data_IF_354126342992
#
_entry.id   IF_354126342992
#
_cell.length_a   1.000
_cell.length_b   1.000
_cell.length_c   1.000
_cell.angle_alpha   90.00
_cell.angle_beta   90.00
_cell.angle_gamma   90.00
#
_symmetry.space_group_name_H-M   'P 1'
#
loop_
_entity.id
_entity.type
_entity.pdbx_description
1 polymer ?
#
# COMPACT_ATOMS: atom_id res chain seq x y z
N UNK A 1 -27.54 23.81 -47.59
CA UNK A 1 -26.30 23.72 -47.20
C UNK A 1 -25.70 24.20 -45.71
N UNK A 2 -26.14 25.26 -44.84
CA UNK A 2 -25.62 25.57 -43.69
C UNK A 2 -25.78 24.64 -42.72
N UNK A 3 -27.10 23.92 -42.66
CA UNK A 3 -28.08 23.52 -41.90
C UNK A 3 -27.08 22.08 -42.24
N UNK A 4 -26.85 21.41 -43.28
CA UNK A 4 -26.15 20.58 -43.34
C UNK A 4 -25.17 20.26 -42.40
N UNK A 5 -24.74 21.17 -42.67
CA UNK A 5 -22.75 21.29 -42.62
C UNK A 5 -22.66 21.38 -41.25
N UNK A 6 -23.78 21.92 -40.32
CA UNK A 6 -23.77 22.09 -38.87
C UNK A 6 -24.05 21.17 -38.09
N UNK A 7 -25.19 19.85 -38.56
CA UNK A 7 -25.37 18.32 -38.04
C UNK A 7 -24.31 17.54 -38.76
N UNK A 8 -23.24 17.62 -39.95
CA UNK A 8 -22.53 17.32 -39.88
C UNK A 8 -20.98 17.12 -38.84
N UNK A 9 -20.63 18.43 -38.44
CA UNK A 9 -19.98 19.32 -37.79
C UNK A 9 -20.21 18.61 -36.12
N UNK A 10 -21.25 18.48 -35.61
CA UNK A 10 -21.83 18.30 -34.34
C UNK A 10 -21.67 16.89 -34.44
N UNK A 11 -22.34 15.68 -35.16
CA UNK A 11 -21.96 14.82 -34.90
C UNK A 11 -20.64 14.22 -34.95
N UNK A 12 -19.50 14.58 -36.04
CA UNK A 12 -18.29 14.33 -35.83
C UNK A 12 -17.54 14.96 -34.46
N UNK A 13 -18.13 15.66 -33.64
CA UNK A 13 -17.50 16.39 -32.31
C UNK A 13 -18.43 15.05 -30.88
N UNK A 14 -19.68 15.06 -31.62
CA UNK A 14 -20.72 13.81 -30.83
C UNK A 14 -19.56 12.36 -30.83
N UNK A 15 -19.08 12.12 -31.51
CA UNK A 15 -18.35 10.74 -31.92
C UNK A 15 -17.24 10.58 -31.35
N UNK A 16 -16.43 12.30 -31.17
CA UNK A 16 -14.86 12.42 -30.68
C UNK A 16 -15.10 12.46 -29.05
N UNK A 17 -16.30 12.59 -28.64
CA UNK A 17 -16.25 12.82 -27.26
C UNK A 17 -17.02 11.66 -26.58
N UNK A 18 -17.55 10.94 -27.53
CA UNK A 18 -17.66 9.23 -27.17
C UNK A 18 -16.94 8.94 -27.26
N UNK A 19 -15.98 9.07 -28.23
CA UNK A 19 -14.12 7.80 -28.04
C UNK A 19 -13.29 8.26 -26.89
N UNK A 20 -13.55 9.97 -26.39
CA UNK A 20 -12.56 10.08 -25.56
C UNK A 20 -13.22 9.33 -24.17
N UNK A 21 -14.45 9.86 -24.15
CA UNK A 21 -15.24 9.04 -22.88
C UNK A 21 -14.70 7.91 -22.64
N UNK A 22 -14.83 6.89 -23.85
CA UNK A 22 -14.57 5.47 -23.96
C UNK A 22 -13.29 4.82 -23.49
N UNK A 23 -12.23 6.14 -23.83
CA UNK A 23 -10.87 5.84 -23.52
C UNK A 23 -10.44 6.14 -22.15
N UNK A 24 -11.07 7.18 -21.57
CA UNK A 24 -11.10 7.40 -19.85
C UNK A 24 -11.29 6.02 -19.62
N UNK A 25 -12.86 5.81 -19.67
CA UNK A 25 -13.33 4.52 -18.91
C UNK A 25 -12.71 3.58 -19.10
N UNK A 26 -12.37 2.89 -20.26
CA UNK A 26 -10.86 2.06 -20.22
C UNK A 26 -9.50 2.22 -19.22
N UNK A 27 -9.12 3.57 -19.68
CA UNK A 27 -7.47 3.76 -19.15
C UNK A 27 -8.14 4.17 -16.91
N UNK A 28 -9.14 4.39 -17.15
CA UNK A 28 -9.74 4.17 -15.59
C UNK A 28 -9.96 3.16 -14.68
N UNK A 29 -9.98 1.88 -15.53
CA UNK A 29 -10.83 0.54 -15.07
C UNK A 29 -9.71 -0.40 -14.26
N UNK A 30 -10.08 -0.55 -12.75
CA UNK A 30 -8.76 -0.67 -12.20
C UNK A 30 -8.95 -2.32 -12.93
N UNK A 31 -7.59 -2.96 -12.45
CA UNK A 31 -7.31 -4.48 -12.96
C UNK A 31 -7.13 -4.97 -11.44
N UNK A 32 -8.07 -5.81 -10.98
CA UNK A 32 -7.57 -6.64 -9.74
C UNK A 32 -6.84 -7.55 -9.55
N UNK A 33 -5.97 -7.97 -8.11
CA UNK A 33 -5.32 -8.90 -8.31
C UNK A 33 -5.91 -10.32 -8.32
N UNK A 34 -5.19 -11.11 -8.05
CA UNK A 34 -5.81 -12.57 -7.19
C UNK A 34 -5.76 -12.61 -6.07
N UNK A 35 -6.56 -13.57 -5.24
CA UNK A 35 -6.93 -13.41 -3.84
C UNK A 35 -5.85 -13.47 -2.54
N UNK A 36 -4.87 -14.20 -3.37
CA UNK A 36 -3.96 -14.53 -2.43
C UNK A 36 -2.23 -13.69 -2.82
N UNK A 37 -2.66 -12.21 -3.32
CA UNK A 37 -1.67 -11.48 -3.70
C UNK A 37 -1.16 -10.68 -2.63
N UNK A 38 -0.19 -10.66 -2.72
CA UNK A 38 0.87 -9.88 -1.40
C UNK A 38 1.66 -8.91 -1.97
N UNK A 39 2.30 -7.71 -1.60
CA UNK A 39 2.77 -6.84 -1.97
C UNK A 39 4.50 -6.99 -1.82
N UNK A 40 4.98 -7.21 -0.85
CA UNK A 40 6.14 -7.18 -0.11
C UNK A 40 6.28 -8.25 0.59
N UNK A 41 7.70 -8.38 0.91
CA UNK A 41 8.04 -9.46 2.27
C UNK A 41 8.23 -8.71 3.39
N UNK A 42 7.92 -9.46 4.51
CA UNK A 42 7.82 -9.01 5.96
C UNK A 42 8.69 -8.49 6.43
N UNK A 43 9.77 -9.02 5.94
CA UNK A 43 11.47 -8.88 6.11
C UNK A 43 11.69 -7.55 5.57
N UNK A 44 11.08 -6.91 4.91
CA UNK A 44 11.20 -5.65 4.05
C UNK A 44 10.60 -4.77 4.57
N UNK A 45 9.05 -4.86 5.15
CA UNK A 45 8.12 -4.27 5.64
C UNK A 45 8.58 -4.18 6.72
N UNK A 46 8.97 -4.77 7.58
CA UNK A 46 9.58 -4.67 8.99
C UNK A 46 10.33 -3.68 9.14
N UNK A 47 10.86 -3.72 7.99
CA UNK A 47 12.75 -2.74 7.70
C UNK A 47 11.92 -1.23 6.88
N UNK A 48 10.56 -0.87 7.12
CA UNK A 48 9.74 0.41 6.50
C UNK A 48 9.43 0.44 5.31
N UNK A 49 9.52 -0.78 4.57
CA UNK A 49 9.10 -1.19 3.01
C UNK A 49 10.16 -0.12 1.88
N UNK A 50 11.16 0.13 2.23
CA UNK A 50 12.38 1.22 1.25
C UNK A 50 12.14 -0.28 -0.25
N UNK A 51 12.17 -1.14 0.14
CA UNK A 51 12.17 -1.47 -1.36
C UNK A 51 11.12 -2.89 -1.15
N UNK A 52 11.11 -2.93 -2.94
CA UNK A 52 9.71 -4.16 -2.89
C UNK A 52 10.81 -5.10 -4.51
N UNK A 53 10.68 -5.69 -4.62
CA UNK A 53 11.49 -6.51 -6.00
C UNK A 53 10.15 -6.87 -6.20
N UNK A 54 9.94 -7.07 -7.61
CA UNK A 54 8.66 -7.64 -8.68
C UNK A 54 9.04 -7.78 -10.03
N UNK A 55 9.00 -8.90 -10.44
CA UNK A 55 9.33 -9.23 -11.59
C UNK A 55 10.30 -8.30 -12.31
N UNK A 56 11.61 -9.11 -12.22
CA UNK A 56 12.88 -8.44 -11.92
C UNK A 56 13.14 -7.37 -11.92
N UNK A 57 12.47 -6.69 -11.14
CA UNK A 57 12.68 -5.10 -10.84
C UNK A 57 12.81 -5.22 -9.34
N UNK A 58 13.74 -4.02 -9.00
CA UNK A 58 13.47 -3.27 -7.71
C UNK A 58 12.96 -1.88 -7.44
N UNK A 59 11.63 -1.81 -6.66
CA UNK A 59 11.19 -0.37 -6.86
C UNK A 59 11.41 0.21 -5.40
N UNK A 60 12.54 1.71 -5.26
CA UNK A 60 12.56 1.66 -3.96
C UNK A 60 12.47 2.92 -3.35
N UNK A 61 13.18 3.27 -2.35
CA UNK A 61 12.96 4.83 -1.87
C UNK A 61 14.33 5.31 -1.49
N UNK A 62 14.56 6.16 -2.79
CA UNK A 62 15.84 6.44 -2.79
C UNK A 62 16.62 7.42 -1.84
N UNK A 63 17.23 7.14 -1.12
CA UNK A 63 17.56 7.96 -0.26
C UNK A 63 18.31 9.49 -0.08
N UNK A 64 19.56 8.92 -1.57
CA UNK A 64 20.30 9.98 -2.15
C UNK A 64 19.01 11.53 -2.67
N UNK A 65 17.83 10.72 -3.06
CA UNK A 65 16.40 12.18 -3.63
C UNK A 65 15.23 11.97 -2.34
N UNK A 66 15.72 12.06 -1.41
CA UNK A 66 14.84 12.48 -0.33
C UNK A 66 13.39 11.30 -0.33
N UNK A 67 14.11 10.08 -0.07
CA UNK A 67 13.26 8.95 -0.26
C UNK A 67 12.08 9.30 -1.96
N UNK A 68 12.65 9.39 -2.66
CA UNK A 68 11.52 9.64 -4.21
C UNK A 68 11.27 8.12 -4.26
N UNK A 69 10.11 7.50 -5.54
CA UNK A 69 10.21 6.56 -5.59
C UNK A 69 11.09 6.46 -7.13
N UNK A 70 11.71 5.57 -7.01
CA UNK A 70 12.47 4.65 -8.49
C UNK A 70 12.68 3.21 -8.39
N UNK A 71 12.99 2.64 -9.60
CA UNK A 71 13.13 1.53 -9.97
C UNK A 71 14.52 1.40 -10.57
N UNK A 72 14.72 0.06 -10.74
CA UNK A 72 16.08 -0.25 -11.11
C UNK A 72 16.03 -2.03 -11.45
N UNK A 73 16.78 -1.98 -12.21
CA UNK A 73 16.96 -3.27 -12.65
C UNK A 73 17.22 -4.65 -11.23
N UNK A 74 16.89 -5.97 -11.68
CA UNK A 74 17.35 -6.87 -10.01
C UNK A 74 18.85 -6.80 -9.98
N UNK A 75 19.81 -6.74 -11.02
CA UNK A 75 21.14 -6.36 -10.62
C UNK A 75 21.60 -5.28 -10.45
N UNK A 76 20.85 -4.48 -9.59
CA UNK A 76 21.21 -2.91 -9.48
C UNK A 76 21.59 -2.16 -10.43
N UNK A 77 21.63 -1.93 -11.38
CA UNK A 77 21.69 -1.26 -12.86
C UNK A 77 20.59 -0.66 -13.53
N UNK A 78 20.82 0.10 -14.19
CA UNK A 78 19.12 1.07 -14.72
C UNK A 78 18.69 2.10 -14.15
N UNK A 79 18.94 2.76 -12.47
CA UNK A 79 18.35 3.12 -11.79
C UNK A 79 17.36 4.28 -12.31
N UNK A 80 16.25 4.53 -12.33
CA UNK A 80 15.44 5.71 -12.87
C UNK A 80 14.55 6.12 -11.90
N UNK A 81 14.22 7.17 -11.94
CA UNK A 81 13.22 7.43 -11.11
C UNK A 81 11.64 7.74 -11.36
N UNK A 82 10.85 7.11 -10.90
CA UNK A 82 9.22 7.23 -11.01
C UNK A 82 8.73 8.00 -11.07
N UNK A 83 8.59 8.51 -9.56
CA UNK A 83 7.44 9.80 -8.83
C UNK A 83 8.49 10.58 -7.89
N UNK A 84 8.05 11.76 -8.04
CA UNK A 84 8.43 13.01 -6.86
C UNK A 84 7.84 12.67 -5.68
N UNK A 85 7.04 12.10 -5.66
CA UNK A 85 6.77 11.72 -3.93
C UNK A 85 7.88 10.98 -3.54
N UNK A 86 7.72 11.25 -2.22
CA UNK A 86 8.36 10.73 -1.06
C UNK A 86 7.79 9.31 -0.67
N UNK A 87 8.53 8.03 -0.84
CA UNK A 87 7.83 6.85 -0.26
C UNK A 87 8.17 6.21 0.71
N UNK A 88 7.72 5.38 1.47
CA UNK A 88 7.56 4.69 2.01
C UNK A 88 7.00 3.35 2.37
N UNK A 89 7.00 2.16 2.91
CA UNK A 89 5.77 0.69 2.99
C UNK A 89 5.60 0.08 1.51
N UNK A 90 6.21 0.54 0.45
CA UNK A 90 6.54 0.08 -1.16
C UNK A 90 5.47 -1.65 -1.08
N UNK A 91 4.91 -1.60 -1.23
CA UNK A 91 4.02 -2.89 -2.03
C UNK A 91 4.05 -2.98 -3.81
N UNK A 92 4.48 -4.02 -4.39
CA UNK A 92 4.13 -3.94 -5.71
C UNK A 92 3.15 -5.23 -5.78
N UNK A 93 2.07 -5.40 -6.81
CA UNK A 93 1.79 -6.33 -6.84
C UNK A 93 0.42 -5.85 -8.08
N UNK A 94 0.87 -7.30 -9.51
CA UNK A 94 -0.11 -6.88 -10.68
C UNK A 94 0.41 -5.56 -11.18
N UNK A 95 -0.92 -4.84 -11.89
CA UNK A 95 -0.55 -3.44 -12.48
C UNK A 95 0.27 -2.31 -11.89
N UNK A 96 0.11 -2.37 -10.26
CA UNK A 96 0.09 -1.28 -9.68
C UNK A 96 1.63 -1.26 -8.39
N UNK A 97 2.09 -0.11 -8.25
CA UNK A 97 3.21 0.08 -7.06
C UNK A 97 2.19 1.07 -5.78
N UNK A 98 1.52 0.27 -4.61
CA UNK A 98 1.09 0.86 -3.16
C UNK A 98 2.07 1.48 -2.43
N UNK A 99 2.41 2.80 -1.93
CA UNK A 99 3.17 3.23 -1.04
C UNK A 99 2.42 3.98 0.18
N UNK A 100 2.80 4.36 1.49
CA UNK A 100 2.79 5.06 1.76
C UNK A 100 3.76 6.85 1.52
N UNK A 101 2.80 7.43 1.44
CA UNK A 101 3.43 9.38 0.81
C UNK A 101 3.82 9.67 1.92
N UNK A 102 4.98 10.03 2.11
CA UNK A 102 5.90 10.81 3.07
C UNK A 102 6.26 12.25 2.79
N UNK A 103 5.87 13.58 4.36
CA UNK A 103 5.81 14.70 3.71
C UNK A 103 6.89 15.34 4.19
N UNK A 104 8.00 14.92 3.79
CA UNK A 104 9.27 15.85 4.14
C UNK A 104 9.14 17.17 4.94
N UNK A 105 8.15 17.89 4.05
CA UNK A 105 8.01 19.52 4.15
C UNK A 105 7.19 19.72 5.34
N UNK A 106 6.00 19.13 6.25
CA UNK A 106 5.52 19.27 7.21
C UNK A 106 6.20 19.11 8.42
N UNK A 107 6.49 19.83 9.58
CA UNK A 107 7.07 20.50 10.86
C UNK A 107 5.67 19.62 11.37
N UNK A 108 6.42 18.46 12.03
CA UNK A 108 6.08 17.79 13.37
C UNK A 108 4.08 18.07 13.57
N UNK A 109 4.08 16.33 13.32
CA UNK A 109 2.66 16.40 14.15
C UNK A 109 3.09 15.48 15.35
N UNK A 110 3.27 16.21 16.13
CA UNK A 110 3.70 15.30 17.78
C UNK A 110 5.15 15.19 17.57
N UNK A 111 5.47 14.38 18.65
CA UNK A 111 6.94 14.25 19.10
C UNK A 111 7.39 13.09 18.42
N UNK A 112 6.19 12.38 18.61
CA UNK A 112 6.50 10.77 17.84
C UNK A 112 6.41 10.53 16.46
N UNK A 113 5.92 11.14 15.59
CA UNK A 113 5.30 10.93 14.84
C UNK A 113 6.34 11.94 13.51
N UNK A 114 7.41 12.25 13.78
CA UNK A 114 8.83 13.11 12.73
C UNK A 114 8.91 12.25 11.26
N UNK A 115 8.47 13.31 10.73
CA UNK A 115 8.59 12.93 9.04
C UNK A 115 7.92 11.65 8.51
N UNK A 116 6.41 12.02 8.62
CA UNK A 116 5.64 10.96 8.33
C UNK A 116 4.92 10.62 7.15
N UNK A 117 4.36 9.65 7.21
CA UNK A 117 3.48 8.83 6.21
C UNK A 117 2.26 10.15 6.21
N UNK A 118 2.05 10.54 5.08
CA UNK A 118 0.35 11.06 4.65
C UNK A 118 -0.40 10.53 3.50
N UNK A 119 -1.08 9.42 3.91
CA UNK A 119 -1.86 8.40 3.52
C UNK A 119 -0.93 7.36 2.12
N UNK A 120 -2.28 6.75 2.05
CA UNK A 120 -2.07 5.46 1.04
C UNK A 120 -2.40 6.16 -0.06
N UNK A 121 -1.21 5.41 -1.44
CA UNK A 121 -1.17 5.97 -2.23
C UNK A 121 -0.90 4.67 -3.25
N UNK A 122 -1.57 4.88 -4.53
CA UNK A 122 -1.51 3.69 -5.71
C UNK A 122 -1.20 4.59 -6.61
N UNK A 123 0.05 3.70 -7.48
CA UNK A 123 0.31 4.42 -9.02
C UNK A 123 0.45 3.08 -9.76
N UNK A 124 0.73 3.45 -11.09
CA UNK A 124 1.13 2.31 -12.12
C UNK A 124 2.53 2.14 -12.08
N UNK A 125 2.79 0.85 -12.86
CA UNK A 125 5.04 -0.10 -12.50
C UNK A 125 5.43 1.09 -12.65
N UNK A 126 4.93 2.27 -13.80
CA UNK A 126 5.63 3.22 -14.29
C UNK A 126 5.61 4.63 -13.56
N UNK A 127 4.84 4.86 -12.33
CA UNK A 127 4.90 5.59 -11.71
C UNK A 127 3.98 6.98 -12.00
N UNK A 128 3.01 6.47 -13.10
CA UNK A 128 2.08 7.32 -13.34
C UNK A 128 0.47 7.39 -12.52
N UNK A 129 -0.07 8.13 -13.62
CA UNK A 129 -1.43 7.97 -12.65
C UNK A 129 -1.58 7.64 -11.13
N UNK A 130 -0.69 8.65 -10.21
CA UNK A 130 -1.12 8.88 -8.97
C UNK A 130 -1.85 8.81 -8.59
N UNK A 131 -2.83 7.66 -6.78
CA UNK A 131 -4.01 7.76 -6.66
C UNK A 131 -4.08 8.15 -5.31
N UNK A 132 -4.75 9.00 -4.21
CA UNK A 132 -4.63 8.90 -2.84
C UNK A 132 -6.04 7.37 -2.78
N UNK A 133 -5.65 6.32 -2.01
CA UNK A 133 -6.18 5.29 -1.62
C UNK A 133 -7.09 5.79 -0.14
N UNK A 134 -6.32 6.72 -0.01
CA UNK A 134 -6.80 6.78 1.56
C UNK A 134 -5.83 7.99 2.48
N UNK A 135 -6.06 9.09 2.46
CA UNK A 135 -5.33 10.94 2.39
C UNK A 135 -5.04 11.22 3.76
N UNK A 136 -5.56 9.94 4.81
CA UNK A 136 -4.50 10.75 6.27
C UNK A 136 -3.63 9.75 6.45
N UNK A 137 -3.32 10.20 7.89
CA UNK A 137 -1.95 9.43 8.19
C UNK A 137 -2.42 8.03 8.59
N UNK A 138 -1.06 6.65 8.38
CA UNK A 138 -1.56 5.55 8.21
C UNK A 138 0.06 5.27 8.72
N UNK A 139 0.34 4.67 9.08
CA UNK A 139 1.50 3.44 9.69
C UNK A 139 2.22 2.35 8.44
N UNK A 140 2.78 1.27 8.79
CA UNK A 140 3.20 0.66 7.45
C UNK A 140 1.90 0.05 6.73
N UNK A 141 1.82 -0.43 5.81
CA UNK A 141 0.92 -0.88 4.86
C UNK A 141 1.61 -1.90 4.19
N UNK A 142 0.47 -2.82 4.31
CA UNK A 142 0.61 -4.67 3.67
C UNK A 142 -0.95 -4.85 2.81
N UNK A 143 -0.32 -5.27 1.66
CA UNK A 143 -1.23 -5.79 0.69
C UNK A 143 -1.62 -7.52 0.82
N UNK A 144 -2.70 -7.32 0.69
CA UNK A 144 -3.48 -8.89 1.19
C UNK A 144 -4.33 -8.66 -0.23
N UNK A 145 -4.01 -9.42 -1.52
CA UNK A 145 -5.30 -10.11 -2.12
C UNK A 145 -5.48 -8.18 -3.25
N UNK A 146 -7.26 -7.74 -2.79
CA UNK A 146 -7.47 -6.12 -3.47
C UNK A 146 -7.41 -5.52 -2.02
N UNK A 147 -6.90 -5.68 -0.55
CA UNK A 147 -7.32 -4.70 0.13
C UNK A 147 -5.40 -4.48 0.91
N UNK A 148 -5.74 -3.25 1.17
CA UNK A 148 -4.37 -2.79 1.87
C UNK A 148 -4.53 -2.49 3.52
N UNK A 149 -3.60 -3.23 4.11
CA UNK A 149 -4.51 -3.24 5.55
C UNK A 149 -3.29 -2.04 6.63
N UNK A 150 -3.89 -1.35 7.08
CA UNK A 150 -2.66 -0.29 7.56
C UNK A 150 -3.06 -0.47 8.94
N UNK A 151 -2.02 0.50 10.11
CA UNK A 151 -2.21 1.42 11.22
C UNK A 151 -2.75 2.82 11.34
N UNK A 152 -4.59 2.86 11.27
CA UNK A 152 -4.85 4.39 11.00
C UNK A 152 -4.26 4.72 12.17
N UNK A 153 -3.81 6.45 12.01
CA UNK A 153 -3.80 7.44 12.64
C UNK A 153 -4.84 8.73 12.81
N UNK A 154 -5.07 9.13 13.77
CA UNK A 154 -6.00 10.34 13.64
C UNK A 154 -5.95 11.04 14.85
N UNK A 155 -6.09 12.70 15.34
CA UNK A 155 -5.33 13.49 16.38
C UNK A 155 -6.81 13.32 16.92
N UNK A 156 -8.18 12.86 16.51
CA UNK A 156 -9.39 13.01 17.48
C UNK A 156 -9.59 11.81 17.83
N UNK A 157 -9.40 10.25 16.95
CA UNK A 157 -9.75 9.25 17.02
C UNK A 157 -8.67 7.86 17.71
N UNK A 158 -8.77 7.30 18.72
CA UNK A 158 -7.68 6.30 19.10
C UNK A 158 -7.28 5.35 17.51
N UNK A 159 -5.85 4.98 17.91
CA UNK A 159 -4.80 4.02 16.86
C UNK A 159 -5.86 2.92 16.67
N UNK A 160 -6.21 2.53 15.09
CA UNK A 160 -7.27 1.28 14.96
C UNK A 160 -6.33 0.77 14.01
N UNK A 161 -6.97 -0.67 13.70
CA UNK A 161 -6.42 -1.38 12.49
C UNK A 161 -7.45 -1.31 11.58
N UNK A 162 -6.99 -0.67 10.69
CA UNK A 162 -8.09 -0.46 8.98
C UNK A 162 -7.54 -1.39 7.79
N UNK A 163 -8.22 -1.15 7.11
CA UNK A 163 -8.25 -1.59 5.29
C UNK A 163 -9.05 -0.62 4.48
N UNK A 164 -8.68 -0.79 3.55
CA UNK A 164 -8.52 0.70 1.89
C UNK A 164 -8.55 -1.13 0.93
N UNK A 165 -9.90 -1.04 0.18
CA UNK A 165 -9.84 -1.25 -1.26
C UNK A 165 -8.36 -0.81 -2.15
N UNK A 166 -7.78 -1.36 -2.92
CA UNK A 166 -7.19 -0.77 -3.67
C UNK A 166 -8.00 0.05 -5.19
N UNK A 167 -9.10 -0.01 -5.12
CA UNK A 167 -9.61 0.99 -5.96
C UNK A 167 -10.07 2.48 -4.95
N UNK A 168 -9.41 2.49 -3.75
CA UNK A 168 -9.54 3.90 -2.90
C UNK A 168 -11.15 3.88 -2.47
N UNK A 169 -12.29 2.79 -2.55
CA UNK A 169 -13.58 3.24 -2.60
C UNK A 169 -14.06 3.37 -1.05
N UNK A 170 -13.46 2.80 -0.44
CA UNK A 170 -14.34 1.97 1.02
C UNK A 170 -12.15 1.72 2.06
N UNK A 171 -12.67 2.78 2.81
CA UNK A 171 -11.84 2.35 3.97
C UNK A 171 -12.75 1.57 5.53
N UNK A 172 -12.37 0.89 5.86
CA UNK A 172 -12.89 0.00 6.84
C UNK A 172 -12.58 -0.48 7.98
N UNK A 173 -12.57 0.24 9.17
CA UNK A 173 -12.05 -0.03 10.57
C UNK A 173 -12.16 -1.52 10.57
N UNK A 174 -11.20 -2.23 11.18
CA UNK A 174 -11.20 -3.49 11.44
C UNK A 174 -10.71 -3.97 12.92
N UNK A 175 -10.40 -3.37 13.65
CA UNK A 175 -10.28 -3.27 15.14
C UNK A 175 -10.30 -1.84 16.02
N UNK A 176 -9.90 -1.54 16.70
CA UNK A 176 -9.83 -1.51 17.87
C UNK A 176 -8.29 -1.17 18.08
N UNK A 177 -7.42 -2.39 17.97
CA UNK A 177 -6.11 -2.30 18.35
C UNK A 177 -5.62 -2.10 17.42
N UNK A 178 -4.55 -1.65 17.61
CA UNK A 178 -3.02 -1.05 16.55
C UNK A 178 -2.16 -2.03 15.82
N UNK A 179 -2.93 -3.17 15.15
CA UNK A 179 -2.01 -4.20 14.18
C UNK A 179 -0.98 -3.25 13.33
N UNK A 180 0.35 -3.68 14.08
CA UNK A 180 0.83 -3.68 12.36
C UNK A 180 1.04 -4.54 11.93
N UNK A 181 0.59 -4.40 10.08
CA UNK A 181 0.43 -5.50 9.42
C UNK A 181 1.38 -5.80 8.25
N UNK A 182 2.82 -6.02 9.04
CA UNK A 182 3.98 -6.33 8.22
C UNK A 182 4.34 -7.57 7.43
N UNK A 183 3.43 -8.65 8.28
CA UNK A 183 3.64 -9.92 7.10
C UNK A 183 2.58 -10.71 7.09
N UNK A 184 2.23 -11.21 5.21
CA UNK A 184 1.32 -11.38 4.95
C UNK A 184 1.60 -12.75 4.78
N UNK A 185 0.49 -13.58 4.19
CA UNK A 185 0.69 -14.98 3.96
C UNK A 185 -0.08 -15.72 3.57
N UNK A 186 -0.49 -15.50 2.20
CA UNK A 186 -1.91 -16.43 2.09
C UNK A 186 -3.48 -16.12 2.72
N UNK A 187 -3.73 -14.84 2.32
CA UNK A 187 -4.94 -13.99 3.05
C UNK A 187 -4.92 -14.06 4.68
N UNK A 188 -4.05 -14.22 5.11
CA UNK A 188 -3.66 -14.01 6.65
C UNK A 188 -2.25 -13.23 6.81
N UNK A 189 -2.76 -12.13 7.90
CA UNK A 189 -1.71 -11.21 8.18
C UNK A 189 -1.56 -11.87 9.56
N UNK A 190 -0.59 -11.52 9.89
CA UNK A 190 0.50 -12.03 11.31
C UNK A 190 1.31 -10.71 11.77
N UNK A 191 0.87 -10.70 13.20
CA UNK A 191 1.61 -9.61 13.64
C UNK A 191 1.42 -9.62 15.62
N UNK A 192 2.91 -8.87 16.05
CA UNK A 192 2.75 -9.39 17.67
C UNK A 192 1.61 -8.44 18.15
N UNK A 193 1.04 -8.59 19.23
CA UNK A 193 -0.52 -7.98 20.39
C UNK A 193 0.28 -7.12 20.66
N UNK A 194 0.17 -5.52 20.48
CA UNK A 194 0.85 -4.26 21.01
C UNK A 194 -0.28 -5.00 22.37
N UNK A 195 -0.85 -5.02 22.75
CA UNK A 195 -1.67 -4.74 23.98
C UNK A 195 -1.68 -5.54 25.12
N UNK A 196 -1.08 -6.76 24.20
CA UNK A 196 -1.20 -7.99 25.71
C UNK A 196 0.10 -8.36 26.10
N UNK A 197 0.70 -10.14 25.67
CA UNK A 197 1.79 -10.29 25.94
C UNK A 197 2.48 -10.51 25.30
N UNK A 198 2.38 -9.92 23.82
CA UNK A 198 3.04 -9.71 22.80
C UNK A 198 3.14 -11.67 21.87
N UNK A 199 1.72 -12.04 22.56
CA UNK A 199 1.93 -13.11 20.97
C UNK A 199 1.55 -13.10 19.75
N UNK A 200 2.19 -13.91 19.15
CA UNK A 200 2.07 -13.98 17.42
C UNK A 200 0.41 -14.18 17.50
N UNK A 201 0.02 -13.29 16.72
CA UNK A 201 -1.64 -13.43 16.43
C UNK A 201 -1.62 -13.69 14.74
N UNK A 202 -2.76 -14.38 14.05
CA UNK A 202 -3.05 -14.03 13.18
C UNK A 202 -4.63 -13.59 12.77
N UNK A 203 -4.61 -12.77 11.55
CA UNK A 203 -6.07 -12.60 11.21
C UNK A 203 -5.95 -12.96 9.53
N UNK A 204 -7.23 -13.91 9.82
CA UNK A 204 -7.53 -13.92 8.32
C UNK A 204 -8.43 -13.10 7.46
N UNK A 205 -8.29 -12.69 6.45
CA UNK A 205 -8.29 -11.68 5.46
C UNK A 205 -9.83 -11.94 5.07
N UNK A 206 -10.27 -13.34 4.98
CA UNK A 206 -11.51 -13.90 4.60
C UNK A 206 -12.43 -14.22 5.71
N UNK A 207 -12.37 -14.55 6.11
CA UNK A 207 -13.41 -14.53 7.49
C UNK A 207 -13.47 -13.62 8.76
N UNK A 208 -12.05 -12.51 8.22
CA UNK A 208 -12.35 -11.50 9.82
C UNK A 208 -11.58 -12.11 10.69
N UNK A 209 -11.31 -13.36 10.98
CA UNK A 209 -11.31 -13.54 12.43
C UNK A 209 -9.17 -13.39 12.59
N UNK A 210 -9.53 -12.90 13.87
CA UNK A 210 -8.05 -13.15 14.96
C UNK A 210 -7.89 -14.23 15.55
N UNK A 211 -6.86 -15.16 15.79
CA UNK A 211 -6.33 -16.12 16.88
C UNK A 211 -5.17 -15.46 17.06
N UNK A 212 -5.15 -16.39 18.12
CA UNK A 212 -3.44 -16.38 18.27
C UNK A 212 -2.72 -17.81 18.00
N UNK A 213 -1.81 -17.80 17.71
CA UNK A 213 -0.56 -18.42 16.75
C UNK A 213 0.25 -19.24 17.44
N UNK A 214 0.56 -18.24 18.45
CA UNK A 214 2.15 -18.40 19.52
C UNK A 214 1.86 -18.00 20.38
N UNK A 215 2.15 -19.06 21.62
CA UNK A 215 1.98 -17.86 22.74
C UNK A 215 3.87 -17.72 23.44
N UNK A 216 4.16 -16.51 23.42
CA UNK A 216 4.92 -16.15 23.48
C UNK A 216 5.65 -14.43 23.79
N UNK A 217 5.99 -13.86 23.94
CA UNK A 217 7.02 -12.59 23.98
C UNK A 217 7.58 -12.31 23.13
N UNK A 218 7.42 -12.20 21.99
CA UNK A 218 8.09 -11.36 20.55
C UNK A 218 7.66 -9.90 20.16
N UNK A 219 8.39 -9.26 19.58
CA UNK A 219 8.32 -7.90 19.13
C UNK A 219 8.09 -7.60 17.91
N UNK A 220 8.59 -9.18 17.27
CA UNK A 220 8.33 -9.03 16.12
C UNK A 220 7.98 -10.41 15.11
N UNK A 221 7.27 -10.85 14.37
CA UNK A 221 7.02 -11.85 13.83
C UNK A 221 7.30 -11.70 12.25
N UNK A 222 7.81 -12.63 11.80
CA UNK A 222 7.71 -13.30 10.29
C UNK A 222 7.11 -14.87 9.98
N UNK A 223 6.41 -14.63 9.12
CA UNK A 223 5.98 -16.56 8.88
C UNK A 223 6.66 -16.88 7.21
N UNK A 224 6.96 -17.62 6.81
CA UNK A 224 7.31 -18.14 5.58
C UNK A 224 7.82 -19.43 6.00
N UNK A 225 7.77 -19.89 4.53
CA UNK A 225 7.74 -21.79 4.11
C UNK A 225 6.62 -22.58 5.69
N UNK A 226 5.71 -22.24 6.72
CA UNK A 226 5.46 -23.23 7.47
C UNK A 226 6.09 -22.79 8.92
N UNK A 227 7.37 -22.36 8.89
CA UNK A 227 7.97 -21.67 9.89
C UNK A 227 7.25 -20.10 10.52
N UNK A 228 7.78 -19.66 11.74
CA UNK A 228 8.02 -18.85 12.22
C UNK A 228 9.14 -18.35 12.90
N UNK A 229 9.36 -16.92 12.52
CA UNK A 229 10.64 -16.45 12.96
C UNK A 229 10.46 -15.44 13.63
N UNK A 230 11.00 -15.49 15.04
CA UNK A 230 10.81 -14.37 16.15
C UNK A 230 12.08 -13.80 16.40
N UNK A 231 11.88 -12.27 16.83
CA UNK A 231 12.39 -11.44 17.08
C UNK A 231 11.73 -11.27 18.89
N UNK A 232 12.78 -12.40 19.69
CA UNK A 232 12.36 -12.48 21.09
C UNK A 232 12.74 -10.82 21.51
N UNK A 233 12.16 -10.61 22.91
CA UNK A 233 12.32 -9.24 23.91
C UNK A 233 13.19 -10.26 24.85
N UNK A 234 14.57 -10.23 24.98
CA UNK A 234 15.31 -10.41 25.88
C UNK A 234 15.22 -9.11 27.25
N UNK A 235 14.30 -10.06 28.20
CA UNK A 235 14.43 -8.88 29.43
C UNK A 235 15.54 -9.88 30.58
#
# INVERSE_FOLDING_TARGET
MKKAITIGVLSVIGIALAVLIFISVRNNRIVYNNDNAVGNTAGNLNNGGLFCEYNDKIYFANPYDYNKLYVMDSDCTNAMKLSDDSVGSINVCGNYIYYVKNNFKQETIGTIFRGQFFGVYRCDLNGESPKALYDKLSGIIALSGNDLYYQHYSDTTPLAFHKVDIAGKKDTKISDTPYSPACVQNQTIYFSDPEGKHNVLSYDTKSGRTSVVYDCNSYLADVENGYIYLSLIHI
#
